data_IF_314929605590
#
_entry.id   IF_314929605590
#
_cell.length_a   1.000
_cell.length_b   1.000
_cell.length_c   1.000
_cell.angle_alpha   90.00
_cell.angle_beta   90.00
_cell.angle_gamma   90.00
#
_symmetry.space_group_name_H-M   'P 1'
#
loop_
_entity.id
_entity.type
_entity.pdbx_description
1 polymer ?
#
# COMPACT_ATOMS: atom_id res chain seq x y z
N UNK A 1 -72.22 -12.43 -20.47
CA UNK A 1 -70.32 -12.67 -21.03
C UNK A 1 -69.60 -11.78 -20.07
N UNK A 2 -69.01 -11.71 -18.72
CA UNK A 2 -68.13 -10.32 -18.07
C UNK A 2 -66.90 -11.13 -18.51
N UNK A 3 -66.29 -10.33 -18.80
CA UNK A 3 -65.18 -10.38 -18.74
C UNK A 3 -64.55 -9.80 -17.76
N UNK A 4 -63.84 -10.83 -17.13
CA UNK A 4 -63.10 -10.53 -15.76
C UNK A 4 -61.71 -9.61 -15.87
N UNK A 5 -61.54 -8.59 -15.95
CA UNK A 5 -60.44 -7.52 -16.07
C UNK A 5 -59.65 -8.14 -14.62
N UNK A 6 -58.37 -9.63 -14.97
CA UNK A 6 -57.40 -8.88 -14.05
C UNK A 6 -56.92 -7.80 -13.77
N UNK A 7 -56.42 -7.50 -12.48
CA UNK A 7 -56.00 -6.35 -12.39
C UNK A 7 -53.96 -6.20 -12.68
N UNK A 8 -53.96 -5.82 -13.77
CA UNK A 8 -52.51 -5.42 -14.18
C UNK A 8 -51.93 -5.45 -12.62
N UNK A 9 -51.52 -5.93 -12.01
CA UNK A 9 -50.72 -6.36 -10.86
C UNK A 9 -49.10 -5.72 -10.90
N UNK A 10 -49.05 -4.54 -10.22
CA UNK A 10 -48.21 -3.34 -10.50
C UNK A 10 -46.90 -3.70 -9.19
N UNK A 11 -46.07 -4.26 -10.54
CA UNK A 11 -44.62 -4.63 -9.80
C UNK A 11 -44.08 -3.68 -8.89
N UNK A 12 -43.51 -3.83 -7.74
CA UNK A 12 -43.06 -2.94 -6.95
C UNK A 12 -41.92 -2.91 -6.89
N UNK A 13 -41.37 -1.59 -6.82
CA UNK A 13 -40.16 -1.75 -6.85
C UNK A 13 -39.15 -1.96 -5.66
N UNK A 14 -37.55 -2.40 -6.06
CA UNK A 14 -37.04 -3.04 -5.02
C UNK A 14 -35.62 -2.31 -4.82
N UNK A 15 -35.62 -2.37 -3.26
CA UNK A 15 -34.68 -1.21 -3.00
C UNK A 15 -33.54 -1.90 -1.79
N UNK A 16 -31.96 -2.07 -2.90
CA UNK A 16 -31.23 -3.05 -2.26
C UNK A 16 -30.05 -1.81 -1.47
N UNK A 17 -29.79 -1.96 0.03
CA UNK A 17 -28.72 -1.97 0.58
C UNK A 17 -27.65 -2.75 1.12
N UNK A 18 -26.38 -2.89 0.55
CA UNK A 18 -25.08 -3.27 1.14
C UNK A 18 -24.80 -2.54 2.65
N UNK A 19 -24.55 -3.81 3.51
CA UNK A 19 -23.71 -3.96 4.62
C UNK A 19 -22.63 -5.08 4.77
N UNK A 20 -21.30 -4.31 5.52
CA UNK A 20 -20.39 -5.10 5.49
C UNK A 20 -19.75 -5.30 7.13
N UNK A 21 -19.98 -6.40 7.67
CA UNK A 21 -19.87 -6.79 8.73
C UNK A 21 -18.34 -7.71 9.28
N UNK A 22 -17.20 -6.90 9.88
CA UNK A 22 -16.41 -7.69 10.20
C UNK A 22 -15.99 -7.96 11.43
N UNK A 23 -15.22 -9.36 11.97
CA UNK A 23 -15.20 -9.82 13.33
C UNK A 23 -14.13 -10.30 13.35
N UNK A 24 -12.99 -10.31 14.51
CA UNK A 24 -11.98 -11.58 14.85
C UNK A 24 -12.60 -12.77 14.10
N UNK A 25 -11.54 -13.65 13.81
CA UNK A 25 -11.58 -15.13 14.05
C UNK A 25 -11.80 -15.98 15.16
N UNK A 26 -11.37 -14.82 15.91
CA UNK A 26 -11.13 -15.43 17.50
C UNK A 26 -11.47 -13.92 18.09
N UNK A 27 -12.46 -14.48 19.37
CA UNK A 27 -13.06 -13.30 20.16
C UNK A 27 -12.09 -12.78 21.28
N UNK A 28 -12.00 -11.04 20.65
CA UNK A 28 -10.72 -10.31 21.41
C UNK A 28 -11.39 -9.38 22.66
N UNK A 29 -11.76 -9.85 23.62
CA UNK A 29 -12.15 -9.80 24.90
C UNK A 29 -11.80 -8.53 25.90
N UNK A 30 -10.40 -8.81 25.98
CA UNK A 30 -9.74 -7.79 26.83
C UNK A 30 -8.46 -7.64 25.86
N UNK A 31 -8.20 -6.70 25.04
CA UNK A 31 -6.95 -6.25 24.49
C UNK A 31 -6.28 -5.14 25.38
N UNK A 32 -5.03 -5.21 25.98
CA UNK A 32 -4.54 -4.22 27.15
C UNK A 32 -2.72 -4.21 26.44
N UNK A 33 -2.23 -3.10 26.28
CA UNK A 33 -1.08 -2.71 25.93
C UNK A 33 -0.38 -2.47 27.05
N UNK A 34 0.77 -3.34 27.29
CA UNK A 34 1.69 -2.84 28.76
C UNK A 34 2.77 -1.91 28.21
N UNK A 35 3.34 -1.17 29.08
CA UNK A 35 4.91 -0.35 29.39
C UNK A 35 5.62 -1.39 27.56
N UNK A 36 5.68 0.08 26.78
CA UNK A 36 6.89 -0.25 26.07
C UNK A 36 8.01 -0.60 26.49
N UNK A 37 8.74 -1.32 26.80
CA UNK A 37 10.22 -1.50 27.54
C UNK A 37 11.05 -1.09 26.30
N UNK A 38 12.54 -1.08 26.35
CA UNK A 38 13.32 -1.21 25.60
C UNK A 38 13.23 -1.44 24.24
N UNK A 39 13.23 -0.75 23.01
CA UNK A 39 13.10 -0.83 21.72
C UNK A 39 13.35 -2.43 21.34
N UNK A 40 12.58 -2.74 21.08
CA UNK A 40 12.38 -4.15 19.86
C UNK A 40 13.22 -4.50 19.16
N UNK A 41 14.02 -5.25 19.52
CA UNK A 41 15.01 -6.22 18.76
C UNK A 41 14.37 -5.78 17.07
N UNK A 42 13.13 -5.48 16.73
CA UNK A 42 12.37 -5.46 15.59
C UNK A 42 12.18 -3.76 15.32
N UNK A 43 12.93 -3.21 15.48
CA UNK A 43 13.02 -1.70 15.56
C UNK A 43 13.86 -1.16 14.67
N UNK A 44 13.31 -0.76 13.15
CA UNK A 44 14.06 -0.29 12.36
C UNK A 44 14.32 1.26 12.32
N UNK A 45 15.02 1.81 11.23
CA UNK A 45 14.35 3.47 11.18
C UNK A 45 14.33 4.09 10.13
N UNK A 46 12.95 4.60 9.45
CA UNK A 46 12.42 4.20 8.59
C UNK A 46 12.57 6.51 8.30
N UNK A 47 13.16 6.98 7.15
CA UNK A 47 13.06 8.21 6.58
C UNK A 47 11.90 8.37 5.43
N UNK A 48 11.36 9.37 5.51
CA UNK A 48 10.08 10.14 4.87
C UNK A 48 10.63 11.18 4.00
N UNK A 49 9.96 11.45 2.34
CA UNK A 49 10.02 12.54 1.67
C UNK A 49 10.13 13.85 2.08
N UNK A 50 9.77 14.23 2.95
CA UNK A 50 9.39 15.30 3.68
C UNK A 50 10.93 15.63 4.79
N UNK A 51 11.49 14.39 4.71
CA UNK A 51 13.12 14.41 5.67
C UNK A 51 12.30 13.94 7.36
N UNK A 52 11.16 13.82 7.64
CA UNK A 52 10.60 13.35 8.97
C UNK A 52 11.21 11.83 9.15
N UNK A 53 11.53 11.67 10.12
CA UNK A 53 11.68 9.86 10.23
C UNK A 53 11.17 9.36 11.43
N UNK A 54 10.90 7.97 11.43
CA UNK A 54 10.08 7.56 12.62
C UNK A 54 11.03 5.81 12.67
N UNK A 55 10.96 5.61 14.14
CA UNK A 55 11.67 4.15 14.67
C UNK A 55 9.95 3.55 14.00
N UNK A 56 10.44 2.23 13.60
CA UNK A 56 9.15 1.66 13.03
C UNK A 56 9.33 0.11 14.07
N UNK A 57 8.10 -0.34 14.56
CA UNK A 57 8.01 -1.72 16.18
C UNK A 57 6.56 -2.16 15.38
N UNK A 58 6.66 -3.67 15.75
CA UNK A 58 5.65 -4.30 15.98
C UNK A 58 4.55 -4.09 16.95
N UNK A 59 3.59 -3.43 17.03
CA UNK A 59 2.68 -3.19 18.40
C UNK A 59 2.15 -4.52 18.73
N UNK A 60 2.36 -4.97 20.38
CA UNK A 60 1.98 -6.14 20.64
C UNK A 60 0.50 -5.57 22.38
N UNK A 61 -0.55 -5.92 21.44
CA UNK A 61 -1.47 -6.23 22.70
C UNK A 61 -1.47 -7.19 23.21
N UNK A 62 -2.25 -7.86 24.68
CA UNK A 62 -2.16 -8.88 25.28
C UNK A 62 -3.60 -9.15 24.83
N UNK A 63 -3.61 -10.44 24.68
CA UNK A 63 -2.90 -11.83 24.88
C UNK A 63 -2.03 -12.07 23.41
N UNK A 64 -1.14 -11.20 23.12
CA UNK A 64 -0.21 -11.68 22.01
C UNK A 64 -1.03 -11.22 20.15
N UNK A 65 -2.11 -10.05 20.56
CA UNK A 65 -2.64 -9.47 19.28
C UNK A 65 -1.39 -8.40 18.73
N UNK A 66 -0.64 -8.93 17.26
CA UNK A 66 0.23 -7.61 16.73
C UNK A 66 -0.61 -6.90 15.93
N UNK A 67 -0.01 -5.59 15.83
CA UNK A 67 -0.36 -4.77 15.56
C UNK A 67 0.31 -3.59 15.03
N UNK A 68 -0.41 -2.56 13.61
CA UNK A 68 0.66 -1.47 13.17
C UNK A 68 -0.16 0.20 14.04
N UNK A 69 0.58 0.79 14.01
CA UNK A 69 -0.28 2.50 14.45
C UNK A 69 -0.42 2.76 12.86
N UNK A 70 -1.74 3.42 13.38
CA UNK A 70 -2.45 4.20 12.67
C UNK A 70 -2.32 5.86 12.73
N UNK A 71 -1.53 6.14 13.57
CA UNK A 71 -1.44 7.38 13.54
C UNK A 71 0.22 7.86 13.96
N UNK A 72 0.74 8.33 13.00
CA UNK A 72 2.18 8.73 13.24
C UNK A 72 2.44 10.24 14.19
N UNK A 73 1.74 10.65 14.65
CA UNK A 73 1.83 11.55 15.91
C UNK A 73 1.57 11.14 17.10
N UNK A 74 0.08 9.88 17.10
CA UNK A 74 0.29 9.12 18.27
C UNK A 74 1.04 8.94 19.57
N UNK A 75 0.99 8.79 20.33
CA UNK A 75 2.06 8.80 21.19
C UNK A 75 1.44 7.09 22.44
N UNK A 76 2.70 6.55 22.43
CA UNK A 76 2.59 5.28 23.38
C UNK A 76 2.48 5.34 24.75
N UNK A 77 1.21 4.46 25.48
CA UNK A 77 0.83 4.18 26.37
C UNK A 77 1.97 4.49 27.71
N UNK A 78 2.93 5.06 28.52
CA UNK A 78 3.35 5.13 29.56
C UNK A 78 3.09 4.05 30.74
N UNK A 79 1.76 3.67 30.81
CA UNK A 79 1.31 2.54 31.55
C UNK A 79 0.39 2.09 31.23
N UNK A 80 -0.14 0.38 31.84
CA UNK A 80 -0.96 -0.91 31.09
C UNK A 80 -2.56 0.25 30.60
N UNK A 81 -2.31 0.62 29.29
CA UNK A 81 -3.81 1.04 28.46
C UNK A 81 -4.47 0.06 27.65
N UNK A 82 -6.26 -0.04 28.35
CA UNK A 82 -7.08 -0.65 27.58
C UNK A 82 -7.61 -0.48 26.50
N UNK A 83 -7.72 -1.24 25.25
CA UNK A 83 -7.90 -0.98 24.43
C UNK A 83 -9.13 -1.77 23.83
N UNK A 84 -10.20 -1.11 23.39
CA UNK A 84 -11.20 -1.79 22.71
C UNK A 84 -11.38 -2.04 21.03
N UNK A 85 -11.73 -3.12 20.70
CA UNK A 85 -11.98 -3.09 19.12
C UNK A 85 -12.87 -2.05 18.46
N UNK A 86 -12.73 -1.43 17.40
CA UNK A 86 -13.30 -0.11 16.98
C UNK A 86 -13.64 -0.09 15.21
N UNK A 87 -14.16 -0.12 14.95
CA UNK A 87 -13.97 0.87 13.07
C UNK A 87 -12.94 1.73 12.96
N UNK A 88 -12.69 1.60 11.63
CA UNK A 88 -11.97 2.69 11.00
C UNK A 88 -12.76 4.01 10.82
N UNK A 89 -13.96 4.08 10.50
CA UNK A 89 -14.61 5.43 10.86
C UNK A 89 -14.66 6.19 12.00
N UNK A 90 -14.80 5.21 12.92
CA UNK A 90 -14.56 5.74 14.40
C UNK A 90 -13.43 6.76 14.63
N UNK A 91 -12.54 6.89 13.58
CA UNK A 91 -11.36 7.52 13.72
C UNK A 91 -11.10 8.76 13.23
N UNK A 92 -11.36 9.71 13.93
CA UNK A 92 -11.69 11.02 13.13
C UNK A 92 -10.33 11.63 12.03
N UNK A 93 -9.58 11.15 11.82
CA UNK A 93 -8.95 11.58 10.81
C UNK A 93 -8.85 10.51 9.60
N UNK A 94 -9.39 9.60 9.68
CA UNK A 94 -9.86 8.43 8.84
C UNK A 94 -10.98 7.98 8.39
N UNK A 95 -12.01 8.85 9.14
CA UNK A 95 -13.32 8.81 8.92
C UNK A 95 -13.67 9.31 7.39
N UNK A 96 -12.83 9.85 6.83
CA UNK A 96 -13.60 10.52 5.62
C UNK A 96 -12.02 9.86 4.41
N UNK A 97 -11.75 8.91 4.75
CA UNK A 97 -10.50 8.12 3.82
C UNK A 97 -10.91 6.76 3.44
N UNK A 98 -11.18 6.83 2.03
CA UNK A 98 -11.86 5.70 1.67
C UNK A 98 -10.56 4.62 1.79
N UNK A 99 -9.38 4.98 2.53
CA UNK A 99 -8.23 3.84 2.03
C UNK A 99 -8.19 2.46 3.13
N UNK A 100 -8.93 2.41 4.08
CA UNK A 100 -9.69 1.25 4.70
C UNK A 100 -9.19 -0.28 3.93
N UNK A 101 -9.82 -0.15 2.62
CA UNK A 101 -9.58 -1.18 1.93
C UNK A 101 -8.59 -1.82 1.52
N UNK A 102 -7.43 -0.64 1.34
CA UNK A 102 -6.49 -0.80 0.71
C UNK A 102 -5.12 -1.06 1.70
N UNK A 103 -5.57 -0.35 2.84
CA UNK A 103 -5.14 -1.13 4.66
C UNK A 103 -4.88 -1.96 4.83
N UNK A 104 -6.50 -2.60 4.63
CA UNK A 104 -6.81 -4.29 5.22
C UNK A 104 -5.97 -5.26 4.25
N UNK A 105 -6.12 -4.77 3.04
CA UNK A 105 -5.12 -5.39 2.10
C UNK A 105 -3.81 -5.54 2.29
N UNK A 106 -3.45 -4.47 2.88
CA UNK A 106 -1.98 -4.25 2.82
C UNK A 106 -1.68 -5.77 4.41
N UNK A 107 -2.45 -5.25 5.69
CA UNK A 107 -2.16 -6.23 6.73
C UNK A 107 -2.36 -7.25 6.53
N UNK A 108 -3.25 -7.68 5.40
CA UNK A 108 -3.30 -9.67 4.89
C UNK A 108 -1.97 -9.89 4.16
N UNK A 109 -1.62 -9.26 3.52
CA UNK A 109 -0.39 -9.55 2.03
C UNK A 109 0.47 -9.01 3.14
N UNK A 110 0.99 -8.85 4.35
CA UNK A 110 2.50 -8.20 4.47
C UNK A 110 2.92 -8.66 6.46
N UNK A 111 3.83 -9.11 6.61
CA UNK A 111 4.12 -9.37 8.04
C UNK A 111 3.31 -8.89 9.30
N UNK A 112 2.80 -9.62 9.80
CA UNK A 112 3.28 -11.12 10.48
C UNK A 112 1.88 -11.90 9.64
N UNK A 113 1.00 -11.66 8.86
CA UNK A 113 0.42 -12.59 8.02
C UNK A 113 0.82 -13.47 7.12
N UNK A 114 1.72 -12.69 6.53
CA UNK A 114 3.04 -13.26 5.42
C UNK A 114 4.04 -13.59 6.13
N UNK A 115 4.93 -14.69 6.28
CA UNK A 115 6.24 -14.96 6.75
C UNK A 115 7.08 -13.97 5.54
N UNK A 116 8.35 -13.94 6.25
CA UNK A 116 9.71 -13.17 5.73
C UNK A 116 9.59 -13.88 4.37
N UNK A 117 9.89 -15.35 4.54
CA UNK A 117 10.61 -15.99 3.49
C UNK A 117 9.49 -15.85 1.98
N UNK A 118 7.53 -15.71 2.17
CA UNK A 118 6.76 -16.02 1.62
C UNK A 118 6.99 -14.37 1.01
N UNK A 119 6.98 -12.88 1.53
CA UNK A 119 6.90 -11.95 1.66
C UNK A 119 8.83 -11.75 0.16
N UNK A 120 9.15 -12.32 0.47
CA UNK A 120 11.12 -12.41 -0.02
C UNK A 120 10.56 -13.23 -1.41
N UNK A 121 10.11 -14.16 -1.64
CA UNK A 121 9.63 -15.24 -2.91
C UNK A 121 8.42 -14.15 -3.46
N UNK A 122 7.70 -13.15 -3.26
CA UNK A 122 6.51 -12.40 -3.89
C UNK A 122 7.17 -11.40 -4.73
N UNK A 123 7.84 -10.56 -3.66
CA UNK A 123 8.70 -9.56 -4.29
C UNK A 123 9.36 -9.80 -4.98
N UNK A 124 10.48 -11.09 -4.95
CA UNK A 124 11.41 -11.22 -6.26
C UNK A 124 10.73 -11.39 -7.47
N UNK A 125 9.04 -12.48 -7.61
CA UNK A 125 8.76 -12.67 -8.81
C UNK A 125 8.39 -11.61 -9.12
N UNK A 126 7.79 -10.37 -8.59
CA UNK A 126 7.36 -8.87 -9.17
C UNK A 126 8.51 -7.97 -9.56
N UNK A 127 9.95 -9.01 -9.72
CA UNK A 127 11.02 -8.55 -10.25
C UNK A 127 11.35 -7.29 -9.32
N UNK A 128 11.33 -7.29 -8.36
CA UNK A 128 12.38 -6.18 -7.33
C UNK A 128 13.67 -6.95 -6.71
N UNK A 129 14.91 -6.08 -7.14
CA UNK A 129 16.26 -6.70 -6.39
C UNK A 129 16.28 -6.66 -5.08
N UNK A 130 15.53 -7.79 -4.66
CA UNK A 130 16.44 -7.85 -2.97
C UNK A 130 17.60 -8.60 -3.01
N UNK A 131 18.56 -8.96 -4.10
CA UNK A 131 19.40 -10.52 -3.90
C UNK A 131 18.88 -11.48 -3.44
N UNK A 132 19.80 -12.00 -2.83
CA UNK A 132 19.93 -14.01 -2.99
C UNK A 132 19.35 -13.86 -1.11
N UNK A 133 19.87 -12.93 -0.51
CA UNK A 133 19.09 -12.82 1.24
C UNK A 133 17.94 -12.77 1.39
N UNK A 134 16.75 -13.24 1.88
CA UNK A 134 15.16 -12.66 2.51
C UNK A 134 15.48 -11.52 3.12
N UNK A 135 14.37 -10.71 3.52
CA UNK A 135 13.80 -9.79 3.95
C UNK A 135 13.87 -10.33 5.44
N UNK A 136 14.03 -9.37 6.32
CA UNK A 136 14.34 -9.45 7.76
C UNK A 136 12.90 -8.97 8.37
N UNK A 137 12.76 -9.54 9.86
CA UNK A 137 11.50 -8.93 9.87
C UNK A 137 10.99 -7.52 10.48
N UNK A 138 12.37 -7.06 10.92
CA UNK A 138 12.52 -5.62 11.43
C UNK A 138 12.42 -4.83 9.86
N UNK A 139 12.59 -5.16 8.69
CA UNK A 139 12.97 -4.83 7.24
C UNK A 139 11.06 -4.85 7.32
N UNK A 140 10.57 -6.02 7.22
CA UNK A 140 9.27 -6.24 7.07
C UNK A 140 8.15 -5.21 7.61
N UNK A 141 8.47 -5.54 8.82
CA UNK A 141 7.62 -4.40 10.24
C UNK A 141 7.64 -3.09 9.23
N UNK A 142 8.99 -2.30 9.23
CA UNK A 142 9.17 -0.90 8.71
C UNK A 142 8.23 -1.00 7.31
N UNK A 143 9.11 -1.92 6.29
CA UNK A 143 7.84 -1.78 4.73
C UNK A 143 6.50 -1.69 5.15
N UNK A 144 5.51 -2.38 6.21
CA UNK A 144 4.34 -2.47 6.51
C UNK A 144 4.05 -1.37 7.07
N UNK A 145 4.37 -1.07 8.18
CA UNK A 145 4.36 0.46 8.94
C UNK A 145 4.65 1.57 8.34
N UNK A 146 5.57 2.12 6.93
CA UNK A 146 5.13 2.86 6.39
C UNK A 146 3.82 2.57 5.06
N UNK A 147 4.30 1.56 4.79
CA UNK A 147 2.94 1.24 3.83
C UNK A 147 1.44 1.45 4.10
N UNK A 148 1.18 1.72 5.44
CA UNK A 148 -0.34 2.02 5.96
C UNK A 148 0.03 3.59 6.07
N UNK A 149 1.07 3.92 6.84
CA UNK A 149 1.47 5.50 6.99
C UNK A 149 1.25 6.01 5.82
N UNK A 150 1.87 5.70 4.42
CA UNK A 150 1.20 6.50 3.37
C UNK A 150 -0.15 6.29 3.17
N UNK A 151 -1.08 5.95 3.40
CA UNK A 151 -2.13 5.88 3.14
C UNK A 151 -3.34 6.94 4.59
N UNK A 152 -2.65 6.24 5.55
CA UNK A 152 -3.38 6.95 7.16
C UNK A 152 -3.13 8.49 7.41
N UNK A 153 -1.69 8.76 7.38
CA UNK A 153 -1.10 9.82 7.61
C UNK A 153 -0.38 10.84 6.01
N UNK A 154 -0.41 10.20 4.89
CA UNK A 154 -0.02 11.15 3.51
C UNK A 154 1.50 10.77 3.65
N UNK A 155 2.28 9.98 4.43
CA UNK A 155 3.62 9.52 5.03
C UNK A 155 4.43 9.12 3.28
N UNK A 156 4.94 9.25 2.54
CA UNK A 156 5.68 8.85 1.31
C UNK A 156 6.84 8.50 2.19
N UNK A 157 7.66 7.50 2.38
CA UNK A 157 9.03 6.66 2.39
C UNK A 157 9.55 7.06 1.03
N UNK A 158 10.64 7.94 1.42
CA UNK A 158 11.79 8.27 0.96
C UNK A 158 12.62 6.93 -0.30
N UNK A 159 11.92 6.88 -1.28
CA UNK A 159 12.31 5.58 -2.17
C UNK A 159 13.57 6.46 -3.17
N UNK A 160 14.00 7.43 -3.21
CA UNK A 160 14.93 8.10 -4.23
C UNK A 160 16.34 7.78 -4.14
N UNK A 161 16.71 6.83 -4.71
CA UNK A 161 17.82 6.17 -5.23
C UNK A 161 18.89 7.49 -5.25
N UNK A 162 19.92 7.35 -4.49
CA UNK A 162 21.05 8.33 -4.16
C UNK A 162 22.17 8.78 -4.77
N UNK A 163 22.27 7.75 -6.37
CA UNK A 163 22.82 7.67 -7.54
C UNK A 163 22.02 8.35 -8.07
N UNK A 164 20.82 9.26 -8.10
CA UNK A 164 19.97 10.16 -8.77
C UNK A 164 20.34 11.53 -8.55
N UNK A 165 21.18 12.37 -9.74
CA UNK A 165 21.04 13.89 -8.94
C UNK A 165 20.04 14.30 -8.60
N UNK A 166 19.66 15.31 -7.50
CA UNK A 166 18.88 16.47 -7.43
C UNK A 166 18.88 17.23 -8.99
N UNK A 167 19.79 17.70 -8.78
CA UNK A 167 20.09 18.61 -10.04
C UNK A 167 20.78 18.22 -10.69
N UNK A 168 21.01 18.63 -12.54
CA UNK A 168 21.59 18.41 -13.20
C UNK A 168 21.87 20.01 -14.49
N UNK A 169 23.12 20.42 -14.46
CA UNK A 169 23.28 22.16 -15.02
C UNK A 169 24.19 21.47 -16.06
N UNK A 170 24.31 22.00 -17.26
CA UNK A 170 24.97 21.66 -18.19
C UNK A 170 25.11 23.33 -18.85
N UNK A 171 26.46 23.64 -18.43
CA UNK A 171 27.37 24.89 -19.28
C UNK A 171 27.51 24.84 -20.21
N UNK A 172 27.97 26.32 -20.58
CA UNK A 172 28.66 26.02 -21.81
C UNK A 172 30.30 26.21 -22.06
N UNK A 173 30.63 24.35 -22.70
CA UNK A 173 31.73 24.48 -22.68
C UNK A 173 31.00 22.92 -22.34
N UNK A 174 32.23 21.66 -22.88
CA UNK A 174 31.66 20.74 -22.65
C UNK A 174 31.29 20.13 -21.05
N UNK A 175 30.82 20.78 -19.90
CA UNK A 175 30.77 20.32 -18.51
C UNK A 175 29.32 20.51 -18.38
N UNK A 176 28.97 19.10 -17.28
CA UNK A 176 27.90 18.77 -16.51
C UNK A 176 27.78 18.72 -15.82
N UNK A 177 26.99 19.72 -15.09
CA UNK A 177 27.49 19.67 -13.25
C UNK A 177 26.05 18.99 -12.55
N UNK A 178 26.33 17.94 -11.61
CA UNK A 178 25.60 16.76 -10.72
C UNK A 178 25.78 17.31 -9.59
N UNK A 179 24.45 17.65 -8.67
CA UNK A 179 23.99 17.59 -7.08
C UNK A 179 23.61 16.61 -6.95
N UNK A 180 23.70 16.13 -6.11
CA UNK A 180 23.23 15.12 -5.03
C UNK A 180 22.35 15.11 -3.69
N UNK A 181 21.38 14.52 -3.73
CA UNK A 181 20.83 14.84 -2.16
C UNK A 181 21.90 13.88 -1.26
N UNK A 182 22.45 14.87 -0.23
CA UNK A 182 23.19 14.80 1.06
C UNK A 182 25.10 14.74 0.01
N UNK A 183 25.51 13.64 0.65
CA UNK A 183 27.14 13.64 -0.22
C UNK A 183 27.57 11.84 -0.57
N UNK A 184 26.64 11.50 -1.89
CA UNK A 184 26.95 10.08 -1.49
C UNK A 184 28.55 9.57 -2.08
N UNK A 185 28.87 8.62 -1.65
CA UNK A 185 30.52 8.29 -2.53
C UNK A 185 29.70 7.38 -3.68
N UNK A 186 30.92 7.98 -4.82
CA UNK A 186 30.17 7.08 -5.75
C UNK A 186 31.71 5.96 -6.69
N UNK A 187 31.31 4.85 -7.00
CA UNK A 187 32.12 3.81 -7.49
C UNK A 187 32.30 3.80 -7.96
N UNK A 188 31.84 4.46 -9.50
CA UNK A 188 32.34 4.52 -11.17
C UNK A 188 30.64 5.70 -11.31
N UNK A 189 30.87 5.67 -12.79
CA UNK A 189 30.12 6.20 -13.58
C UNK A 189 30.12 5.56 -15.17
N UNK A 190 28.63 6.15 -16.02
CA UNK A 190 28.36 5.61 -17.34
C UNK A 190 27.79 6.28 -18.06
N UNK A 191 28.53 6.64 -18.98
CA UNK A 191 28.15 7.82 -20.49
C UNK A 191 27.33 7.20 -21.19
N UNK A 192 26.48 7.20 -21.81
CA UNK A 192 26.38 7.25 -23.28
C UNK A 192 26.41 8.28 -24.01
N UNK A 193 27.05 8.09 -25.41
CA UNK A 193 27.82 9.60 -26.44
C UNK A 193 27.39 8.73 -27.69
N UNK A 194 27.12 10.08 -28.51
CA UNK A 194 26.83 10.09 -29.63
C UNK A 194 27.88 11.12 -30.10
N UNK A 195 29.06 11.18 -30.66
CA UNK A 195 29.75 11.81 -31.31
C UNK A 195 30.37 11.23 -32.67
N UNK A 196 30.86 12.36 -32.76
CA UNK A 196 31.26 12.16 -34.48
C UNK A 196 33.34 11.93 -34.52
N UNK A 197 33.56 12.30 -33.61
CA UNK A 197 34.96 12.35 -32.87
C UNK A 197 35.20 11.59 -31.53
N UNK A 198 36.56 11.69 -31.29
CA UNK A 198 36.63 10.71 -29.82
C UNK A 198 37.05 11.96 -28.80
N UNK A 199 35.89 11.44 -27.74
CA UNK A 199 36.43 12.71 -26.44
C UNK A 199 36.86 11.61 -24.82
N UNK A 200 37.89 12.68 -24.25
CA UNK A 200 38.00 12.39 -22.50
C UNK A 200 37.10 12.72 -21.96
N UNK A 201 36.86 12.03 -21.32
CA UNK A 201 35.77 12.35 -20.38
C UNK A 201 36.22 11.97 -18.77
N UNK A 202 36.53 12.80 -17.98
CA UNK A 202 36.92 13.32 -16.64
C UNK A 202 35.52 13.48 -15.89
N UNK A 203 36.04 12.93 -14.55
CA UNK A 203 35.15 13.65 -13.27
C UNK A 203 35.85 14.05 -11.99
N UNK A 204 35.32 15.28 -12.03
CA UNK A 204 35.69 16.02 -10.94
C UNK A 204 34.61 16.32 -9.77
N UNK A 205 34.89 16.23 -8.41
CA UNK A 205 34.57 16.48 -7.18
C UNK A 205 34.39 18.05 -6.60
N UNK A 206 33.77 18.10 -5.69
CA UNK A 206 33.33 19.48 -5.07
C UNK A 206 32.42 19.53 -3.84
N UNK A 207 33.20 19.95 -2.63
CA UNK A 207 31.83 20.08 -1.71
C UNK A 207 30.97 21.56 -1.60
N UNK A 208 31.53 22.53 -2.31
CA UNK A 208 30.48 23.43 -2.62
C UNK A 208 30.12 24.04 -3.82
N UNK A 209 30.23 22.91 -4.48
CA UNK A 209 30.24 23.26 -6.28
C UNK A 209 30.96 24.75 -7.19
N UNK A 210 31.99 24.66 -6.60
CA UNK A 210 33.28 26.23 -6.48
C UNK A 210 34.42 25.62 -7.13
N UNK A 211 35.14 25.25 -5.68
CA UNK A 211 36.14 24.37 -5.55
C UNK A 211 36.00 23.00 -6.64
N UNK A 212 36.82 22.93 -7.37
CA UNK A 212 36.78 21.59 -7.92
C UNK A 212 38.16 20.75 -8.23
N UNK A 213 38.01 19.39 -7.40
CA UNK A 213 38.89 18.89 -7.89
C UNK A 213 38.72 17.28 -8.71
N UNK A 214 40.02 16.84 -9.61
CA UNK A 214 39.73 15.80 -9.96
C UNK A 214 39.92 14.43 -9.22
N UNK A 215 39.14 13.42 -10.06
CA UNK A 215 38.77 12.17 -9.30
C UNK A 215 39.65 11.57 -10.19
N UNK A 216 40.66 10.48 -9.18
CA UNK A 216 41.91 9.50 -9.41
C UNK A 216 41.09 8.60 -10.33
N UNK A 217 41.46 8.13 -11.17
CA UNK A 217 41.50 7.35 -12.33
C UNK A 217 40.15 7.06 -12.91
N UNK A 218 38.97 8.39 -12.59
CA UNK A 218 38.10 8.67 -13.85
C UNK A 218 38.64 8.76 -14.84
N UNK A 219 39.24 8.88 -15.81
CA UNK A 219 39.35 9.33 -17.19
C UNK A 219 38.63 8.47 -18.26
N UNK A 220 38.30 8.30 -18.98
CA UNK A 220 37.50 7.63 -19.70
C UNK A 220 37.67 8.18 -21.12
N UNK A 221 38.67 7.28 -22.34
CA UNK A 221 38.88 8.21 -23.64
C UNK A 221 37.55 7.09 -24.38
N UNK A 222 36.63 7.56 -25.01
CA UNK A 222 35.39 7.27 -25.85
C UNK A 222 35.80 7.20 -27.28
N UNK A 223 35.63 6.23 -27.68
CA UNK A 223 36.18 6.59 -29.70
C UNK A 223 34.76 7.20 -30.30
N UNK A 224 34.85 7.31 -31.79
CA UNK A 224 33.90 7.93 -32.34
C UNK A 224 32.61 6.55 -32.42
N UNK A 225 31.65 7.22 -32.31
CA UNK A 225 30.04 6.61 -32.48
C UNK A 225 28.99 6.76 -31.50
N UNK A 226 27.99 5.75 -31.65
CA UNK A 226 27.30 5.62 -30.33
C UNK A 226 27.10 4.44 -29.67
N UNK A 227 28.00 4.80 -28.17
CA UNK A 227 27.78 3.75 -27.29
C UNK A 227 28.06 3.94 -25.52
N UNK A 228 27.75 3.28 -25.44
CA UNK A 228 27.76 3.20 -23.67
C UNK A 228 29.02 2.78 -23.01
N UNK A 229 29.20 3.93 -22.55
CA UNK A 229 30.93 3.58 -21.43
C UNK A 229 30.76 3.45 -20.16
N UNK A 230 31.70 2.86 -19.93
CA UNK A 230 31.74 2.81 -18.12
C UNK A 230 33.38 2.61 -17.93
N UNK A 231 33.25 3.34 -16.28
CA UNK A 231 34.60 3.71 -16.09
C UNK A 231 34.04 3.31 -13.96
N UNK A 232 34.66 2.59 -13.80
CA UNK A 232 34.86 1.95 -12.34
C UNK A 232 35.93 2.93 -11.98
N UNK A 233 35.47 3.84 -10.79
CA UNK A 233 36.54 4.03 -9.83
C UNK A 233 37.16 3.60 -8.67
N UNK A 234 38.58 3.72 -8.44
CA UNK A 234 38.81 2.60 -7.47
C UNK A 234 38.57 3.08 -5.53
N UNK A 235 38.52 2.40 -4.88
CA UNK A 235 37.74 2.79 -3.39
C UNK A 235 38.73 3.57 -2.67
N UNK A 236 37.80 4.52 -2.26
CA UNK A 236 38.06 5.68 -2.03
C UNK A 236 38.56 6.68 -2.84
N UNK A 237 38.27 6.79 -3.98
CA UNK A 237 38.75 7.93 -4.87
C UNK A 237 38.01 9.16 -4.84
N UNK A 238 37.04 9.22 -4.32
CA UNK A 238 35.10 9.56 -4.21
C UNK A 238 35.23 10.12 -2.87
N UNK A 239 35.83 9.48 -1.80
CA UNK A 239 35.60 9.59 -0.40
C UNK A 239 36.48 11.06 -0.12
N UNK A 240 35.10 12.08 1.47
CA UNK A 240 35.65 12.89 1.67
C UNK A 240 35.73 12.79 3.23
N UNK A 241 35.29 11.86 4.00
CA UNK A 241 35.60 11.66 5.27
C UNK A 241 35.35 10.25 5.17
N UNK A 242 35.76 9.73 6.06
CA UNK A 242 35.55 8.41 6.83
C UNK A 242 34.92 8.50 8.14
N UNK A 243 34.08 7.52 8.79
CA UNK A 243 33.33 7.67 10.46
C UNK A 243 33.49 6.09 10.34
N UNK A 244 33.75 5.91 11.82
CA UNK A 244 33.68 4.54 11.98
C UNK A 244 32.71 4.02 12.08
N UNK A 245 31.90 3.18 11.49
CA UNK A 245 31.04 2.20 11.73
C UNK A 245 29.77 2.70 10.72
N UNK A 246 29.95 3.90 9.65
CA UNK A 246 28.78 4.43 8.73
C UNK A 246 29.82 4.18 7.12
N UNK A 247 29.29 3.95 6.68
CA UNK A 247 30.17 3.83 5.01
C UNK A 247 30.44 5.11 4.71
N UNK A 248 31.58 5.46 4.06
CA UNK A 248 32.49 6.26 3.74
C UNK A 248 31.39 7.63 3.02
N UNK A 249 31.80 8.78 3.37
CA UNK A 249 31.05 9.96 2.46
C UNK A 249 31.72 10.47 1.77
N UNK A 250 30.87 10.83 0.60
CA UNK A 250 31.60 11.24 -0.62
C UNK A 250 31.00 12.49 -0.98
N UNK A 251 30.75 13.33 -2.04
CA UNK A 251 30.56 14.70 -2.11
C UNK A 251 29.38 15.35 -2.79
N UNK A 252 28.60 16.30 -2.33
CA UNK A 252 27.70 16.35 -2.77
C UNK A 252 27.58 17.00 -4.40
N UNK A 253 28.81 17.27 -4.85
CA UNK A 253 28.34 17.95 -6.08
C UNK A 253 29.70 17.62 -7.15
N UNK A 254 29.26 16.80 -8.11
CA UNK A 254 30.17 16.19 -8.95
C UNK A 254 29.83 16.96 -10.52
N UNK A 255 31.23 16.90 -11.18
CA UNK A 255 31.03 17.16 -12.72
C UNK A 255 31.91 16.06 -13.92
N UNK A 256 31.07 16.25 -14.86
CA UNK A 256 31.75 15.62 -15.60
C UNK A 256 32.19 16.88 -16.71
N UNK A 257 33.92 16.41 -17.41
CA UNK A 257 34.22 17.62 -17.98
C UNK A 257 34.03 16.71 -18.78
N UNK A 258 34.11 16.87 -20.29
CA UNK A 258 34.43 16.21 -21.78
C UNK A 258 35.36 17.29 -22.12
N UNK A 259 36.48 16.65 -22.94
CA UNK A 259 37.14 17.28 -24.09
C UNK A 259 37.49 16.80 -24.93
N UNK A 260 36.81 16.83 -26.34
CA UNK A 260 37.08 16.43 -27.67
C UNK A 260 38.81 16.32 -27.90
N UNK A 261 38.54 15.24 -28.84
CA UNK A 261 40.58 14.92 -28.68
C UNK A 261 40.84 15.54 -30.02
N UNK A 262 39.99 15.90 -31.10
CA UNK A 262 40.41 16.62 -32.49
C UNK A 262 39.21 17.96 -33.25
N UNK A 263 38.58 18.64 -31.57
CA UNK A 263 37.93 19.84 -31.99
C UNK A 263 36.54 19.76 -32.08
N UNK A 264 35.91 18.58 -32.88
CA UNK A 264 34.85 18.55 -33.00
C UNK A 264 33.81 17.90 -31.63
N UNK A 265 32.34 18.49 -31.71
CA UNK A 265 31.42 18.85 -30.83
C UNK A 265 30.72 17.75 -30.14
N UNK A 266 31.08 16.98 -29.53
CA UNK A 266 30.87 15.62 -28.94
C UNK A 266 29.29 16.19 -27.94
N UNK A 267 28.26 15.10 -28.11
CA UNK A 267 27.11 15.40 -26.65
C UNK A 267 27.35 13.93 -26.44
N UNK A 268 27.13 14.11 -24.69
CA UNK A 268 26.81 13.29 -24.01
C UNK A 268 25.34 13.28 -23.57
N UNK A 269 24.94 12.30 -24.04
CA UNK A 269 23.41 11.78 -24.20
C UNK A 269 22.67 11.63 -22.22
N UNK A 270 23.09 10.97 -21.66
CA UNK A 270 22.99 10.62 -20.52
C UNK A 270 23.81 9.67 -20.15
N UNK A 271 24.41 10.19 -18.26
CA UNK A 271 25.21 9.64 -17.64
C UNK A 271 24.24 9.04 -16.40
N UNK A 272 25.01 8.18 -16.04
CA UNK A 272 24.38 7.28 -14.98
C UNK A 272 25.64 6.68 -13.86
N UNK A 273 25.22 6.69 -12.36
CA UNK A 273 26.45 6.44 -11.40
C UNK A 273 26.49 5.55 -11.09
N UNK A 274 27.08 5.03 -10.23
CA UNK A 274 27.30 3.87 -9.13
C UNK A 274 27.79 4.14 -8.03
N UNK A 275 27.08 3.92 -6.70
CA UNK A 275 27.74 3.89 -5.62
C UNK A 275 28.69 3.09 -5.20
N UNK A 276 29.38 3.04 -4.09
CA UNK A 276 30.39 2.40 -3.37
C UNK A 276 30.10 2.54 -2.23
N UNK A 277 30.54 1.24 -1.37
CA UNK A 277 30.18 1.46 0.18
C UNK A 277 28.77 1.97 0.81
N UNK A 278 27.97 2.53 -0.11
CA UNK A 278 26.76 3.55 0.51
C UNK A 278 25.64 2.73 -0.19
N UNK A 279 24.40 2.79 0.87
CA UNK A 279 22.73 2.26 0.40
C UNK A 279 22.52 2.70 -0.87
N UNK A 280 21.68 2.21 -1.48
CA UNK A 280 20.97 2.65 -2.64
C UNK A 280 20.49 3.63 -2.41
N UNK A 281 19.43 3.36 -1.03
CA UNK A 281 18.32 4.32 -0.68
C UNK A 281 18.84 5.03 0.45
N UNK A 282 18.34 6.17 1.21
CA UNK A 282 18.42 6.66 2.72
C UNK A 282 17.84 5.66 3.38
N UNK A 283 16.51 5.10 2.90
CA UNK A 283 16.25 3.59 3.74
C UNK A 283 17.04 2.46 3.67
N UNK A 284 17.05 1.06 3.92
CA UNK A 284 17.14 -0.03 3.28
C UNK A 284 16.86 -0.30 2.38
N UNK A 285 17.60 -1.07 1.54
CA UNK A 285 17.16 -1.38 0.07
C UNK A 285 15.72 -2.32 0.37
N UNK A 286 15.82 -3.44 0.93
CA UNK A 286 15.03 -4.33 1.08
C UNK A 286 13.46 -3.41 1.64
N UNK A 287 13.23 -2.74 2.67
CA UNK A 287 12.45 -2.25 2.56
C UNK A 287 11.69 -1.34 2.03
N UNK A 288 12.92 -0.58 1.14
CA UNK A 288 12.24 0.50 -0.35
C UNK A 288 11.42 -0.61 -1.07
N UNK A 289 11.58 -1.90 -1.61
CA UNK A 289 11.26 -2.84 -2.32
C UNK A 289 10.11 -3.08 -1.67
N UNK A 290 10.18 -3.88 -0.68
CA UNK A 290 9.08 -4.28 0.29
C UNK A 290 8.03 -3.24 0.00
N UNK A 291 8.11 -2.35 0.27
CA UNK A 291 7.44 -0.58 0.49
C UNK A 291 6.81 -0.40 -0.69
N UNK A 292 7.51 -0.13 -1.99
CA UNK A 292 6.94 -0.18 -3.29
C UNK A 292 5.98 -1.52 -3.75
N UNK A 293 6.53 -2.45 -3.64
CA UNK A 293 5.52 -3.61 -3.79
C UNK A 293 4.32 -3.32 -3.19
N UNK A 294 4.28 -3.54 -1.82
CA UNK A 294 3.31 -3.52 -1.10
C UNK A 294 1.91 -2.36 -1.86
N UNK A 295 3.11 -1.40 -2.13
CA UNK A 295 1.76 0.12 -2.85
C UNK A 295 1.58 -0.70 -3.99
N UNK A 296 2.25 -0.96 -4.70
CA UNK A 296 1.88 -1.33 -6.43
C UNK A 296 0.67 -2.59 -5.96
N UNK A 297 0.82 -3.37 -5.18
CA UNK A 297 -0.26 -4.04 -5.26
C UNK A 297 -1.51 -4.04 -4.74
N UNK A 298 -1.56 -3.34 -3.74
CA UNK A 298 -2.55 -2.38 -2.92
C UNK A 298 -3.45 -1.72 -3.95
N UNK A 299 -2.91 -0.63 -4.45
CA UNK A 299 -3.63 0.05 -5.39
C UNK A 299 -4.36 -0.65 -6.92
N UNK A 300 -3.54 -2.07 -7.03
CA UNK A 300 -4.47 -3.14 -8.20
C UNK A 300 -5.36 -3.57 -7.40
N UNK A 301 -5.66 -4.15 -6.04
CA UNK A 301 -6.31 -4.59 -5.29
C UNK A 301 -7.56 -3.04 -5.06
N UNK A 302 -7.12 -2.24 -4.53
CA UNK A 302 -8.06 -1.02 -4.48
C UNK A 302 -9.10 -0.80 -5.75
N UNK A 303 -8.52 -0.79 -7.06
CA UNK A 303 -9.34 -0.55 -8.22
C UNK A 303 -10.20 -2.19 -8.50
N UNK A 304 -9.80 -3.68 -7.60
CA UNK A 304 -10.81 -4.52 -8.32
C UNK A 304 -11.90 -4.71 -7.09
N UNK A 305 -11.77 -3.94 -5.79
CA UNK A 305 -12.73 -4.34 -4.76
C UNK A 305 -14.08 -3.29 -4.91
N UNK A 306 -13.54 -2.54 -5.86
CA UNK A 306 -15.42 -2.08 -6.49
C UNK A 306 -16.43 -2.89 -7.37
N UNK A 307 -15.71 -3.92 -7.59
CA UNK A 307 -16.78 -4.42 -8.28
C UNK A 307 -17.44 -5.84 -7.47
N UNK A 308 -17.36 -5.46 -5.98
CA UNK A 308 -18.46 -6.79 -5.41
C UNK A 308 -19.46 -5.95 -5.00
N UNK A 309 -20.50 -5.56 -6.30
CA UNK A 309 -21.64 -4.97 -6.27
C UNK A 309 -22.79 -5.94 -6.58
N UNK A 310 -23.80 -5.83 -5.94
CA UNK A 310 -24.95 -6.08 -6.35
C UNK A 310 -26.04 -5.16 -7.65
N UNK A 311 -26.10 -5.95 -8.82
CA UNK A 311 -26.48 -5.02 -9.82
C UNK A 311 -28.35 -5.71 -9.77
N UNK A 312 -28.93 -4.59 -9.66
CA UNK A 312 -30.67 -4.85 -9.28
C UNK A 312 -31.50 -3.73 -10.39
N UNK A 313 -30.71 -2.91 -11.51
CA UNK A 313 -31.35 -2.00 -12.16
C UNK A 313 -32.25 -2.81 -12.84
N UNK A 314 -33.15 -4.16 -13.11
CA UNK A 314 -33.68 -4.56 -13.67
C UNK A 314 -34.69 -5.55 -12.70
N UNK A 315 -34.44 -5.72 -11.35
CA UNK A 315 -35.31 -6.31 -9.94
C UNK A 315 -36.19 -5.73 -9.52
N UNK A 316 -37.91 -6.24 -9.72
CA UNK A 316 -39.06 -6.05 -9.40
C UNK A 316 -39.48 -7.14 -8.66
N UNK A 317 -40.32 -7.33 -7.42
CA UNK A 317 -41.07 -7.63 -7.43
C UNK A 317 -42.58 -7.97 -7.95
N UNK A 318 -42.54 -9.43 -8.06
CA UNK A 318 -43.96 -10.15 -8.51
C UNK A 318 -44.00 -11.50 -8.38
N UNK A 319 -45.43 -11.74 -8.01
CA UNK A 319 -46.55 -12.86 -7.70
C UNK A 319 -45.27 -13.81 -6.91
N UNK A 320 -44.30 -13.36 -5.67
CA UNK A 320 -43.67 -14.01 -4.80
C UNK A 320 -42.69 -13.99 -4.81
N UNK A 321 -42.01 -13.75 -6.17
CA UNK A 321 -40.53 -14.05 -6.56
C UNK A 321 -40.12 -12.57 -6.97
N UNK A 322 -38.69 -12.15 -6.33
CA UNK A 322 -38.20 -10.63 -6.52
C UNK A 322 -36.90 -11.37 -7.38
N UNK A 323 -36.41 -10.05 -7.99
CA UNK A 323 -35.60 -10.48 -9.23
C UNK A 323 -35.58 -9.66 -10.90
N UNK A 324 -34.96 -9.86 -11.54
CA UNK A 324 -33.13 -10.62 -11.71
C UNK A 324 -32.59 -9.56 -10.42
N UNK A 325 -31.89 -10.27 -9.87
CA UNK A 325 -30.26 -9.95 -9.31
C UNK A 325 -29.37 -10.67 -10.39
N UNK A 326 -28.50 -9.80 -10.14
CA UNK A 326 -26.88 -10.11 -10.68
C UNK A 326 -25.82 -9.93 -9.76
N UNK A 327 -24.44 -10.70 -9.55
CA UNK A 327 -23.31 -10.64 -8.85
C UNK A 327 -22.78 -10.12 -9.95
N UNK A 328 -21.56 -9.49 -9.64
CA UNK A 328 -20.10 -8.70 -10.73
C UNK A 328 -18.92 -9.74 -9.70
N UNK A 329 -19.22 -10.24 -9.43
CA UNK A 329 -18.25 -11.55 -8.25
C UNK A 329 -18.80 -12.38 -7.86
N UNK A 330 -17.71 -13.94 -8.02
CA UNK A 330 -18.58 -14.76 -7.72
C UNK A 330 -18.76 -15.54 -6.02
N UNK A 331 -20.24 -15.01 -5.86
CA UNK A 331 -20.69 -15.32 -4.15
C UNK A 331 -21.45 -16.63 -3.80
N UNK A 332 -21.45 -17.09 -2.89
CA UNK A 332 -21.81 -18.02 -1.95
C UNK A 332 -23.08 -17.00 -1.06
N UNK A 333 -23.94 -17.22 -1.54
CA UNK A 333 -25.51 -16.31 -1.07
C UNK A 333 -26.41 -17.67 -0.11
N UNK A 334 -26.78 -16.89 1.14
CA UNK A 334 -27.60 -17.41 2.10
C UNK A 334 -28.66 -16.73 2.32
N UNK A 335 -29.88 -17.40 1.96
CA UNK A 335 -31.00 -16.51 2.50
C UNK A 335 -31.37 -16.81 3.69
N UNK A 336 -32.02 -16.18 4.95
CA UNK A 336 -32.43 -16.56 5.57
C UNK A 336 -34.01 -16.41 5.91
N UNK A 337 -34.68 -16.95 7.18
CA UNK A 337 -36.34 -16.52 7.70
C UNK A 337 -36.83 -17.62 6.38
N UNK A 338 -36.78 -18.16 5.87
CA UNK A 338 -37.86 -19.35 5.00
C UNK A 338 -37.73 -18.82 3.78
N UNK A 339 -37.00 -17.83 2.94
CA UNK A 339 -37.09 -17.60 1.69
C UNK A 339 -35.53 -18.51 0.94
N UNK A 340 -36.21 -18.39 -0.26
CA UNK A 340 -35.30 -19.19 -1.12
C UNK A 340 -34.43 -18.71 -2.25
N UNK A 341 -33.15 -18.98 -2.83
CA UNK A 341 -32.67 -18.35 -4.03
C UNK A 341 -32.98 -18.86 -4.96
N UNK A 342 -33.38 -18.75 -6.09
CA UNK A 342 -33.70 -19.81 -7.08
C UNK A 342 -33.05 -19.01 -8.87
N UNK A 343 -32.96 -20.22 -9.61
CA UNK A 343 -32.29 -19.57 -10.28
C UNK A 343 -33.63 -19.05 -11.62
N UNK A 344 -33.43 -18.58 -12.81
CA UNK A 344 -34.47 -18.10 -13.73
C UNK A 344 -35.23 -19.14 -13.84
N UNK A 345 -35.29 -20.55 -13.77
CA UNK A 345 -35.98 -21.67 -13.94
C UNK A 345 -36.66 -22.01 -12.91
N UNK A 346 -36.09 -21.67 -11.86
CA UNK A 346 -36.74 -21.69 -10.72
C UNK A 346 -36.79 -22.64 -9.63
N UNK A 347 -35.32 -23.43 -10.14
CA UNK A 347 -34.43 -24.21 -9.43
C UNK A 347 -33.88 -23.70 -8.16
N UNK A 348 -33.25 -23.64 -6.96
CA UNK A 348 -32.93 -23.69 -5.77
C UNK A 348 -30.85 -23.43 -6.34
N UNK A 349 -30.46 -22.76 -6.14
CA UNK A 349 -28.75 -22.56 -6.06
C UNK A 349 -28.12 -23.16 -5.16
N UNK A 350 -27.34 -24.54 -5.21
CA UNK A 350 -26.58 -25.12 -4.56
C UNK A 350 -25.06 -24.88 -4.84
N UNK A 351 -24.56 -23.86 -5.25
CA UNK A 351 -22.83 -23.63 -5.80
C UNK A 351 -22.92 -21.87 -5.95
N UNK A 352 -21.76 -21.95 -5.42
CA UNK A 352 -21.88 -20.08 -5.48
C UNK A 352 -22.13 -19.66 -6.84
N UNK A 353 -22.96 -18.45 -7.06
CA UNK A 353 -23.18 -17.44 -8.58
C UNK A 353 -22.45 -16.96 -8.95
N UNK A 354 -22.02 -16.97 -10.42
CA UNK A 354 -21.17 -16.39 -10.69
C UNK A 354 -21.73 -15.33 -11.42
N UNK A 355 -20.17 -14.21 -11.83
CA UNK A 355 -20.53 -13.16 -12.27
C UNK A 355 -21.69 -12.79 -13.40
N UNK A 356 -22.65 -11.82 -13.43
CA UNK A 356 -23.83 -11.82 -14.72
C UNK A 356 -24.44 -12.74 -14.89
N UNK A 357 -25.04 -13.87 -13.90
CA UNK A 357 -25.78 -15.05 -13.63
C UNK A 357 -27.15 -14.93 -12.82
N UNK A 358 -28.09 -14.43 -13.76
CA UNK A 358 -29.86 -13.94 -13.22
C UNK A 358 -30.28 -14.92 -11.88
N UNK A 359 -30.21 -14.08 -10.70
CA UNK A 359 -31.04 -15.50 -9.82
C UNK A 359 -32.19 -14.02 -9.01
N UNK A 360 -32.85 -14.94 -8.59
CA UNK A 360 -34.26 -14.43 -7.91
C UNK A 360 -34.33 -15.25 -6.49
N UNK A 361 -34.86 -14.58 -6.04
CA UNK A 361 -35.66 -14.64 -4.30
C UNK A 361 -37.17 -14.97 -4.20
N UNK A 362 -37.64 -16.15 -3.66
CA UNK A 362 -38.89 -16.92 -3.45
C UNK A 362 -39.31 -16.27 -2.41
N UNK A 363 -40.21 -15.24 -2.05
CA UNK A 363 -40.73 -14.66 -0.79
C UNK A 363 -40.98 -15.55 -0.24
N UNK A 364 -40.88 -15.79 1.67
CA UNK A 364 -41.48 -16.15 2.42
C UNK A 364 -42.89 -15.46 2.55
N UNK A 365 -44.21 -15.88 3.00
CA UNK A 365 -45.42 -15.42 2.93
C UNK A 365 -45.35 -14.20 3.85
N UNK A 366 -46.18 -13.37 3.51
CA UNK A 366 -45.71 -12.09 4.71
C UNK A 366 -45.06 -11.11 4.66
N UNK A 367 -44.00 -11.62 4.19
CA UNK A 367 -42.53 -10.94 3.99
C UNK A 367 -42.15 -9.54 3.05
N UNK A 368 -41.81 -8.40 3.49
CA UNK A 368 -41.40 -7.36 2.65
C UNK A 368 -39.73 -6.60 2.66
N UNK A 369 -39.23 -7.73 2.87
CA UNK A 369 -38.23 -7.60 2.70
C UNK A 369 -36.97 -8.54 3.52
N UNK A 370 -36.14 -8.88 3.01
CA UNK A 370 -34.81 -9.89 4.00
C UNK A 370 -33.46 -8.93 4.03
N UNK A 371 -32.59 -9.96 4.77
CA UNK A 371 -31.35 -9.65 5.09
C UNK A 371 -30.66 -10.72 4.06
N UNK A 372 -29.99 -10.74 2.51
CA UNK A 372 -29.35 -11.99 2.49
C UNK A 372 -27.79 -11.82 3.08
N UNK A 373 -27.39 -13.16 3.33
CA UNK A 373 -25.98 -13.06 3.91
C UNK A 373 -25.18 -13.45 2.82
N UNK A 374 -24.04 -13.11 2.21
CA UNK A 374 -22.88 -13.74 1.60
C UNK A 374 -21.76 -13.76 1.55
N UNK A 375 -20.95 -14.84 1.39
CA UNK A 375 -19.87 -15.15 1.32
C UNK A 375 -19.04 -15.30 0.06
N UNK A 376 -17.90 -14.19 -0.26
CA UNK A 376 -16.90 -14.76 -1.40
C UNK A 376 -16.26 -15.96 -1.96
N UNK A 377 -16.62 -16.28 -2.63
CA UNK A 377 -15.80 -17.96 -2.42
C UNK A 377 -13.86 -17.65 -2.97
N UNK A 378 -13.63 -16.41 -2.62
CA UNK A 378 -12.28 -16.26 -1.70
C UNK A 378 -12.41 -15.33 -0.29
N UNK A 379 -11.60 -14.65 0.74
CA UNK A 379 -11.86 -13.76 0.90
C UNK A 379 -12.59 -12.81 0.99
N UNK A 380 -13.40 -11.68 1.34
CA UNK A 380 -14.43 -10.58 1.05
C UNK A 380 -13.31 -9.80 1.98
N UNK A 381 -12.86 -8.41 1.75
CA UNK A 381 -12.13 -7.87 1.68
C UNK A 381 -11.89 -6.42 2.24
N UNK A 382 -11.32 -5.89 2.69
CA UNK A 382 -12.07 -4.11 2.87
C UNK A 382 -12.58 -3.66 4.24
N UNK A 383 -12.23 -4.52 5.50
CA UNK A 383 -12.61 -3.36 6.87
C UNK A 383 -11.20 -3.68 7.62
N UNK A 384 -10.43 -2.58 8.21
CA UNK A 384 -9.58 -2.91 9.09
C UNK A 384 -10.21 -2.87 10.63
N UNK A 385 -9.88 -4.50 11.51
CA UNK A 385 -10.32 -4.02 12.83
C UNK A 385 -9.21 -3.11 13.52
N UNK A 386 -9.69 -1.84 14.03
CA UNK A 386 -9.21 -1.05 14.89
C UNK A 386 -9.12 -1.39 16.20
N UNK A 387 -7.77 -1.13 16.99
CA UNK A 387 -7.88 -0.77 18.33
C UNK A 387 -7.87 0.32 19.01
N UNK A 388 -8.59 0.82 19.61
CA UNK A 388 -8.48 2.28 19.92
C UNK A 388 -8.93 2.09 21.59
N UNK A 389 -7.94 3.08 22.55
CA UNK A 389 -7.30 3.03 23.69
C UNK A 389 -8.33 3.72 24.07
N UNK A 390 -8.86 2.98 25.48
CA UNK A 390 -10.06 3.56 26.84
C UNK A 390 -9.88 4.22 27.41
N UNK A 391 -8.79 4.67 27.90
CA UNK A 391 -8.47 6.10 28.86
C UNK A 391 -8.61 7.12 28.69
N UNK A 392 -8.93 7.68 29.13
CA UNK A 392 -10.01 9.17 29.52
C UNK A 392 -8.77 10.03 30.02
N UNK A 393 -8.93 11.07 29.45
CA UNK A 393 -8.24 12.54 29.72
C UNK A 393 -6.49 12.47 29.21
N UNK A 394 -6.84 13.92 28.06
CA UNK A 394 -5.76 14.62 27.67
C UNK A 394 -4.48 13.90 27.05
N UNK A 395 -4.26 12.54 26.27
CA UNK A 395 -3.47 11.75 25.88
C UNK A 395 -3.80 11.28 24.61
N UNK A 396 -3.62 11.79 23.36
CA UNK A 396 -3.95 11.26 21.96
C UNK A 396 -2.77 9.55 22.06
N UNK A 397 -3.75 8.67 22.42
CA UNK A 397 -2.85 7.42 22.49
C UNK A 397 -2.90 6.96 20.84
N UNK A 398 -1.99 6.52 20.01
CA UNK A 398 -2.00 5.64 19.04
C UNK A 398 -3.21 4.52 19.13
N UNK A 399 -4.35 5.31 17.91
CA UNK A 399 -4.75 4.30 17.28
C UNK A 399 -4.10 3.03 16.50
N UNK A 400 -4.87 1.71 16.64
CA UNK A 400 -3.96 0.69 16.20
C UNK A 400 -4.73 -0.24 15.16
N UNK A 401 -4.15 -0.77 14.30
CA UNK A 401 -4.53 -1.84 13.34
C UNK A 401 -4.37 -3.09 13.57
N UNK A 402 -4.95 -3.96 13.71
CA UNK A 402 -5.04 -5.29 13.86
C UNK A 402 -4.73 -5.94 12.68
N UNK A 403 -3.89 -7.05 13.19
CA UNK A 403 -2.69 -7.59 12.59
C UNK A 403 -3.32 -8.91 12.53
N UNK A 404 -4.48 -9.64 12.87
CA UNK A 404 -5.24 -10.49 12.82
C UNK A 404 -6.08 -10.98 11.84
N UNK A 405 -6.75 -12.86 11.69
CA UNK A 405 -7.14 -13.01 10.54
C UNK A 405 -8.78 -12.83 11.55
N UNK A 406 -9.54 -12.08 10.44
CA UNK A 406 -10.58 -11.77 10.56
C UNK A 406 -11.78 -12.93 9.25
N UNK A 407 -12.77 -12.47 9.86
CA UNK A 407 -14.05 -13.14 9.03
C UNK A 407 -15.02 -12.01 8.93
N UNK A 408 -15.07 -11.91 7.27
CA UNK A 408 -16.03 -11.12 7.11
C UNK A 408 -17.84 -11.69 5.77
N UNK A 409 -18.35 -11.49 6.79
CA UNK A 409 -19.93 -11.19 6.25
C UNK A 409 -20.65 -10.58 5.56
N UNK A 410 -20.61 -10.27 4.18
CA UNK A 410 -21.27 -9.22 4.24
C UNK A 410 -22.78 -9.45 3.84
N UNK A 411 -23.81 -8.53 4.09
CA UNK A 411 -25.28 -8.73 4.41
C UNK A 411 -25.94 -7.41 3.22
N UNK A 412 -26.79 -8.14 2.80
CA UNK A 412 -27.88 -7.48 1.90
C UNK A 412 -28.67 -7.38 1.92
N UNK A 413 -29.60 -6.09 2.40
CA UNK A 413 -30.85 -5.77 2.72
C UNK A 413 -31.37 -5.54 1.91
N UNK A 414 -32.85 -6.36 0.84
CA UNK A 414 -33.16 -6.28 0.30
C UNK A 414 -34.65 -6.20 0.48
N UNK A 415 -35.53 -4.79 0.18
CA UNK A 415 -36.91 -4.31 0.64
C UNK A 415 -37.84 -4.07 -0.97
N UNK A 416 -39.35 -4.43 -0.47
CA UNK A 416 -39.99 -4.65 -1.69
C UNK A 416 -41.30 -3.76 -1.40
N UNK A 417 -41.18 -2.61 -0.39
CA UNK A 417 -42.27 -2.00 -0.63
C UNK A 417 -41.84 -0.37 -0.36
N UNK A 418 -42.49 0.53 -0.55
CA UNK A 418 -42.19 1.70 -0.94
C UNK A 418 -42.54 2.55 0.02
N UNK A 419 -43.52 2.78 1.16
CA UNK A 419 -43.71 3.24 2.43
C UNK A 419 -43.36 3.30 3.45
N UNK A 420 -42.07 2.66 3.82
CA UNK A 420 -40.95 2.16 4.62
C UNK A 420 -39.58 2.38 4.44
N UNK A 421 -39.23 2.93 3.63
CA UNK A 421 -38.12 3.55 2.83
C UNK A 421 -37.41 4.16 4.38
N UNK A 422 -36.43 3.49 4.95
CA UNK A 422 -36.31 3.54 6.35
C UNK A 422 -36.33 4.99 7.01
N UNK A 423 -37.08 4.42 7.86
CA UNK A 423 -36.90 5.19 9.05
C UNK A 423 -35.64 5.73 10.31
N UNK A 424 -35.25 6.72 9.86
CA UNK A 424 -34.27 7.17 10.55
C UNK A 424 -34.20 5.96 11.97
N UNK A 425 -33.24 5.50 12.28
CA UNK A 425 -32.57 5.11 13.89
C UNK A 425 -31.52 6.35 13.98
N UNK A 426 -31.77 7.51 14.09
CA UNK A 426 -31.22 8.04 14.73
C UNK A 426 -31.62 8.51 16.19
N UNK A 427 -31.52 8.21 17.23
CA UNK A 427 -31.70 7.88 18.41
C UNK A 427 -31.13 6.81 19.20
N UNK A 428 -30.42 7.59 20.03
CA UNK A 428 -29.73 7.93 21.29
C UNK A 428 -30.72 7.59 22.43
N UNK A 429 -30.14 6.36 22.92
CA UNK A 429 -31.27 5.96 24.75
C UNK A 429 -30.48 4.84 25.44
N UNK A 430 -28.85 5.25 26.03
CA UNK A 430 -28.47 4.98 27.23
C UNK A 430 -27.38 3.74 27.32
#
# INVERSE_FOLDING_TARGET
MTILFEPNRALAPVATRRRSVVRPATALNRMTRYRGGTYSHTVDRVVFTDGSWARTDLIRLNPNVHAYSLDFTGIAPQHPSRYRVDTWAALPHLRASDHEATVDWILRNSFPMCSTAELSRQVREARYPLGPGNINEHEAIAATQAAIWFFTNGLALDTRPLNVPVAVQRKPGQVITFEFDGAPQLGGYSVSTASTGCVTVKLQKSVNGVAWHDVSGSELSVGPGRGRFQRSLGEGSTLSSSSHGRGGRGYRYYRLVAAPCDGDISRIEHVSFRLTGARHYRNADRVVHLYNYLLTQAQKFAHQADEAVLVDQHAVADSGLVGPFQVRIPLNLCATDGHQLVDADGFAFGEAIKPGTDFYIRQAPGTSGITLTAKTVGDLHGRVLTGVALDEASQRFTPVALAIPTEMNIEFDISWQADEAWSYVVGDKR
#
